data_IF_024847974262
#
_entry.id   IF_024847974262
#
_cell.length_a   1.000
_cell.length_b   1.000
_cell.length_c   1.000
_cell.angle_alpha   90.00
_cell.angle_beta   90.00
_cell.angle_gamma   90.00
#
_symmetry.space_group_name_H-M   'P 1'
#
loop_
_entity.id
_entity.type
_entity.pdbx_description
1 polymer ?
#
# COMPACT_ATOMS: atom_id res chain seq x y z
N UNK A 1 -0.92 -18.10 12.70
CA UNK A 1 -0.32 -17.53 13.63
C UNK A 1 0.21 -16.59 13.14
N UNK A 2 -0.12 -15.31 13.80
CA UNK A 2 0.26 -14.22 13.59
C UNK A 2 1.36 -13.81 14.60
N UNK A 3 2.56 -13.45 14.14
CA UNK A 3 3.88 -12.19 14.26
C UNK A 3 3.09 -11.81 15.13
N UNK A 4 3.39 -11.34 16.36
CA UNK A 4 3.58 -10.43 17.38
C UNK A 4 4.63 -9.55 17.12
N UNK A 5 4.57 -8.02 16.46
CA UNK A 5 5.96 -7.40 16.55
C UNK A 5 5.96 -6.64 17.74
N UNK A 6 7.05 -6.44 18.39
CA UNK A 6 7.42 -5.70 19.89
C UNK A 6 7.13 -4.56 19.54
N UNK A 7 6.70 -3.87 18.50
CA UNK A 7 6.29 -2.50 18.61
C UNK A 7 4.46 -1.91 18.09
N UNK A 8 4.07 -1.33 18.43
CA UNK A 8 2.58 -0.67 17.81
C UNK A 8 2.33 -1.47 16.49
N UNK A 9 1.61 -2.03 16.96
CA UNK A 9 1.08 -2.87 15.44
C UNK A 9 -0.67 -3.11 15.56
N UNK A 10 -1.32 -3.29 14.54
CA UNK A 10 -2.79 -3.31 14.49
C UNK A 10 -2.96 -3.87 13.58
N UNK A 11 -3.65 -5.57 13.36
CA UNK A 11 -3.81 -6.65 12.39
C UNK A 11 -4.78 -6.21 12.20
N UNK A 12 -5.04 -6.70 10.26
CA UNK A 12 -6.39 -6.58 9.61
C UNK A 12 -6.10 -7.82 8.74
N UNK A 13 -7.00 -8.77 8.42
CA UNK A 13 -7.39 -9.23 7.46
C UNK A 13 -7.49 -8.84 6.11
N UNK A 14 -7.51 -9.26 4.96
CA UNK A 14 -8.26 -8.23 4.09
C UNK A 14 -9.66 -8.30 4.06
N UNK A 15 -10.40 -9.02 4.76
CA UNK A 15 -11.51 -9.12 4.73
C UNK A 15 -12.39 -7.93 5.83
N UNK A 16 -11.11 -8.27 6.86
CA UNK A 16 -11.57 -7.36 8.10
C UNK A 16 -11.70 -5.74 7.89
N UNK A 17 -10.10 -5.45 7.56
CA UNK A 17 -10.04 -4.25 6.24
C UNK A 17 -11.04 -3.58 5.68
N UNK A 18 -11.78 -4.49 4.38
CA UNK A 18 -12.75 -4.30 4.00
C UNK A 18 -14.19 -3.99 4.47
N UNK A 19 -14.50 -5.05 5.50
CA UNK A 19 -15.32 -4.50 6.84
C UNK A 19 -15.50 -3.25 7.34
N UNK A 20 -14.14 -3.07 8.24
CA UNK A 20 -13.96 -1.98 8.94
C UNK A 20 -14.29 -0.39 7.99
N UNK A 21 -13.70 -0.48 6.83
CA UNK A 21 -14.37 0.64 5.89
C UNK A 21 -15.08 0.67 5.42
N UNK A 22 -15.77 -0.51 5.28
CA UNK A 22 -17.48 -0.13 4.41
C UNK A 22 -18.07 0.18 5.33
N UNK A 23 -17.95 -0.30 6.28
CA UNK A 23 -19.51 -0.77 7.81
C UNK A 23 -19.27 0.57 8.90
N UNK A 24 -17.70 0.89 8.88
CA UNK A 24 -17.62 2.13 10.04
C UNK A 24 -16.65 3.42 9.72
N UNK A 25 -15.79 3.16 8.88
CA UNK A 25 -14.85 4.32 8.86
C UNK A 25 -15.59 5.22 7.23
N UNK A 26 -15.61 4.59 6.18
CA UNK A 26 -16.79 5.45 5.53
C UNK A 26 -17.52 6.29 5.63
N UNK A 27 -18.79 5.29 6.48
CA UNK A 27 -19.86 5.94 7.29
C UNK A 27 -19.69 6.97 8.45
N UNK A 28 -18.65 7.24 8.51
CA UNK A 28 -18.20 8.06 9.83
C UNK A 28 -17.19 9.39 8.87
N UNK A 29 -16.46 8.89 8.13
CA UNK A 29 -16.00 9.82 7.35
C UNK A 29 -17.33 11.13 6.58
N UNK A 30 -17.89 10.39 6.26
CA UNK A 30 -19.35 10.96 5.63
C UNK A 30 -19.70 12.34 6.76
N UNK A 31 -20.23 11.52 7.89
CA UNK A 31 -20.51 12.87 8.70
C UNK A 31 -19.86 13.70 9.52
N UNK A 32 -18.28 13.35 9.31
CA UNK A 32 -17.60 13.96 9.77
C UNK A 32 -17.00 15.62 9.51
N UNK A 33 -18.35 16.13 8.43
CA UNK A 33 -18.00 17.15 7.77
C UNK A 33 -16.39 17.33 7.26
N UNK A 34 -15.32 16.50 7.17
CA UNK A 34 -13.84 17.13 6.97
C UNK A 34 -14.14 16.13 5.03
N UNK A 35 -13.45 17.05 4.48
CA UNK A 35 -12.61 16.45 2.65
C UNK A 35 -11.20 15.66 3.57
N UNK A 36 -11.64 14.78 3.59
CA UNK A 36 -10.18 13.12 3.35
C UNK A 36 -10.15 12.32 2.26
N UNK A 37 -9.21 11.98 2.07
CA UNK A 37 -9.19 11.10 0.88
C UNK A 37 -8.50 9.62 1.67
N UNK A 38 -9.27 8.67 1.62
CA UNK A 38 -8.41 7.26 2.49
C UNK A 38 -7.89 6.58 1.57
N UNK A 39 -6.57 5.72 1.53
CA UNK A 39 -6.23 4.88 1.17
C UNK A 39 -6.15 3.89 2.29
N UNK A 40 -5.95 2.60 1.90
CA UNK A 40 -6.42 1.48 2.17
C UNK A 40 -4.84 0.75 1.80
N UNK A 41 -4.96 -0.82 2.42
CA UNK A 41 -3.32 -1.53 2.42
C UNK A 41 -2.15 -0.96 3.33
N UNK A 42 -1.43 -0.14 2.95
CA UNK A 42 -0.45 0.68 3.54
C UNK A 42 0.58 -0.12 4.32
N UNK A 43 0.79 -1.24 3.28
CA UNK A 43 2.24 -2.46 3.79
C UNK A 43 2.36 -2.70 2.16
N UNK A 44 3.55 -3.99 2.73
CA UNK A 44 4.13 -4.28 1.68
C UNK A 44 3.36 -4.71 -0.11
N UNK A 45 3.87 -4.46 -1.44
CA UNK A 45 3.93 -4.87 -2.60
C UNK A 45 2.79 -6.17 -2.92
N UNK A 46 3.08 -7.12 -2.23
CA UNK A 46 3.00 -8.39 -2.49
C UNK A 46 1.31 -8.42 -1.85
N UNK A 47 1.01 -7.84 -0.58
CA UNK A 47 -0.34 -7.67 -0.31
C UNK A 47 -1.09 -7.15 -1.27
N UNK A 48 -0.44 -5.98 -2.08
CA UNK A 48 -1.97 -5.32 -3.16
C UNK A 48 -2.84 -6.01 -3.67
N UNK A 49 -2.45 -7.21 -4.42
CA UNK A 49 -3.11 -8.13 -5.27
C UNK A 49 -4.57 -8.22 -4.45
N UNK A 50 -3.87 -9.29 -3.46
CA UNK A 50 -5.16 -9.85 -2.64
C UNK A 50 -6.14 -8.74 -1.78
N UNK A 51 -5.76 -7.93 -1.05
CA UNK A 51 -6.16 -6.53 -0.68
C UNK A 51 -7.20 -6.03 -1.54
N UNK A 52 -6.73 -5.51 -2.68
CA UNK A 52 -7.19 -4.57 -4.01
C UNK A 52 -8.52 -5.60 -4.03
N UNK A 53 -8.43 -6.80 -4.86
CA UNK A 53 -9.45 -7.48 -5.48
C UNK A 53 -10.47 -7.31 -4.06
N UNK A 54 -10.56 -7.39 -2.72
CA UNK A 54 -11.05 -7.85 -1.92
C UNK A 54 -12.17 -6.17 -1.96
N UNK A 55 -11.17 -4.99 -1.82
CA UNK A 55 -11.79 -3.42 -1.26
C UNK A 55 -12.37 -3.35 -2.46
N UNK A 56 -11.53 -3.05 -3.78
CA UNK A 56 -12.03 -2.52 -4.62
C UNK A 56 -12.85 -3.46 -5.43
N UNK A 57 -13.57 -4.66 -5.40
CA UNK A 57 -14.55 -5.76 -5.46
C UNK A 57 -15.96 -5.47 -5.02
N UNK A 58 -15.70 -4.85 -3.96
CA UNK A 58 -16.92 -4.74 -2.75
C UNK A 58 -17.47 -3.05 -3.40
N UNK A 59 -18.16 -2.74 -4.20
CA UNK A 59 -19.02 -1.10 -4.58
C UNK A 59 -19.22 -0.77 -3.35
N UNK A 60 -19.65 -1.14 -1.92
CA UNK A 60 -19.76 -0.34 -1.37
C UNK A 60 -18.71 0.29 -0.18
N UNK A 61 -17.34 -0.57 -0.08
CA UNK A 61 -16.06 0.05 0.47
C UNK A 61 -15.25 0.59 -0.82
N UNK A 62 -15.45 0.24 -2.17
CA UNK A 62 -14.88 0.79 -3.07
C UNK A 62 -15.21 2.51 -3.56
N UNK A 63 -16.42 3.14 -2.90
CA UNK A 63 -16.40 4.49 -3.05
C UNK A 63 -16.13 4.88 -1.84
N UNK A 64 -15.52 4.33 -1.05
CA UNK A 64 -15.13 5.16 0.27
C UNK A 64 -13.57 5.49 0.16
N UNK A 65 -12.66 4.91 -0.68
CA UNK A 65 -11.21 4.71 -0.92
C UNK A 65 -11.07 5.64 -2.11
N UNK A 66 -9.62 6.29 -2.24
CA UNK A 66 -9.02 7.02 -2.97
C UNK A 66 -8.65 6.24 -4.24
N UNK A 67 -7.60 5.09 -3.09
CA UNK A 67 -6.62 4.69 -3.51
C UNK A 67 -6.04 3.46 -2.76
N UNK A 68 -4.70 2.90 -3.06
CA UNK A 68 -3.79 1.98 -2.20
C UNK A 68 -2.76 2.54 -1.89
N UNK A 69 -1.98 1.93 -0.92
CA UNK A 69 -1.01 2.70 -0.08
C UNK A 69 0.07 1.41 0.04
N UNK A 70 1.09 1.85 -0.32
CA UNK A 70 2.36 0.17 -0.84
C UNK A 70 3.84 0.66 0.32
N UNK A 71 4.40 0.11 0.70
CA UNK A 71 5.89 -0.14 1.07
C UNK A 71 6.51 -0.74 0.42
N UNK A 72 7.86 -0.56 1.06
CA UNK A 72 8.73 -1.54 -0.70
C UNK A 72 9.86 -2.54 0.21
N UNK A 73 9.39 -2.63 1.51
CA UNK A 73 10.35 -4.26 2.54
C UNK A 73 9.79 -4.85 1.52
N UNK A 74 9.30 -5.67 0.86
CA UNK A 74 9.61 -6.88 0.02
C UNK A 74 10.08 -6.85 -1.38
N UNK A 75 10.76 -5.95 -1.49
CA UNK A 75 11.48 -5.79 -3.03
C UNK A 75 10.52 -4.93 -4.06
N UNK A 76 10.86 -5.31 -5.32
CA UNK A 76 10.13 -4.66 -6.35
C UNK A 76 8.73 -4.99 -6.28
N UNK A 77 8.21 -6.27 -6.14
CA UNK A 77 6.91 -7.09 -6.92
C UNK A 77 6.77 -6.11 -8.30
N UNK A 78 7.01 -6.61 -9.10
CA UNK A 78 6.83 -5.95 -10.25
C UNK A 78 4.82 -6.35 -10.91
N UNK A 79 4.81 -7.58 -10.60
CA UNK A 79 3.71 -8.12 -11.13
C UNK A 79 2.37 -7.93 -10.15
N UNK A 80 2.52 -7.51 -8.82
CA UNK A 80 1.51 -7.00 -8.03
C UNK A 80 1.43 -5.77 -8.54
N UNK A 81 2.20 -4.78 -9.09
CA UNK A 81 2.42 -3.51 -9.14
C UNK A 81 1.99 -3.19 -10.73
N UNK A 82 2.27 -4.28 -11.46
CA UNK A 82 1.49 -4.02 -12.87
C UNK A 82 -0.05 -4.20 -12.66
N UNK A 83 -0.46 -5.70 -11.63
CA UNK A 83 -1.63 -5.81 -12.01
C UNK A 83 -2.77 -4.99 -11.41
N UNK A 84 -2.33 -4.11 -9.94
CA UNK A 84 -3.19 -2.95 -9.54
C UNK A 84 -3.66 -2.20 -11.22
N UNK A 85 -2.14 -2.11 -11.45
CA UNK A 85 -2.44 -0.32 -12.60
C UNK A 85 -3.11 -0.70 -13.24
N UNK A 86 -2.89 -2.28 -14.14
CA UNK A 86 -4.07 -2.75 -15.40
C UNK A 86 -5.49 -2.42 -14.76
N UNK A 87 -5.78 -2.98 -13.85
CA UNK A 87 -7.18 -3.55 -12.98
C UNK A 87 -7.82 -2.01 -12.69
N UNK A 88 -7.11 -1.46 -11.70
CA UNK A 88 -7.59 -0.12 -11.04
C UNK A 88 -7.10 1.66 -11.19
N UNK A 89 -6.02 1.54 -11.70
CA UNK A 89 -5.49 2.87 -12.01
C UNK A 89 -6.09 3.62 -12.38
N UNK A 90 -6.81 3.59 -13.27
CA UNK A 90 -7.86 4.06 -14.08
C UNK A 90 -8.84 5.10 -13.29
N UNK A 91 -9.68 4.38 -11.49
CA UNK A 91 -10.33 5.11 -11.07
C UNK A 91 -9.88 5.05 -9.34
N UNK A 92 -8.64 4.38 -9.59
CA UNK A 92 -8.48 3.94 -7.58
C UNK A 92 -6.66 4.80 -7.98
N UNK A 93 -6.28 5.44 -7.24
CA UNK A 93 -4.97 6.28 -7.25
C UNK A 93 -4.17 5.21 -6.39
N UNK A 94 -2.47 4.99 -6.71
CA UNK A 94 -1.37 4.23 -5.76
C UNK A 94 -0.46 5.34 -5.58
N UNK A 95 -0.24 4.77 -4.71
CA UNK A 95 1.08 6.31 -3.94
C UNK A 95 1.59 4.96 -3.00
N UNK A 96 2.97 5.71 -2.85
CA UNK A 96 4.36 4.70 -1.76
C UNK A 96 4.08 5.95 -0.72
N UNK A 97 4.00 4.99 0.41
CA UNK A 97 3.85 5.59 1.40
C UNK A 97 5.04 5.62 2.84
N UNK A 98 5.70 4.02 2.61
CA UNK A 98 6.77 4.35 3.41
C UNK A 98 8.17 3.42 2.69
N UNK A 99 9.25 4.36 2.93
CA UNK A 99 10.35 3.24 2.84
C UNK A 99 11.35 3.76 3.40
N UNK A 100 11.83 2.83 3.82
CA UNK A 100 13.70 2.61 4.66
C UNK A 100 14.66 1.34 4.35
N UNK A 101 15.88 1.96 4.24
CA UNK A 101 16.88 0.92 4.51
C UNK A 101 17.30 -0.10 5.64
N UNK A 102 16.73 0.85 6.60
CA UNK A 102 16.73 0.54 8.26
C UNK A 102 15.97 -1.13 8.62
N UNK A 103 16.05 -1.62 7.44
CA UNK A 103 15.09 -2.87 7.43
C UNK A 103 16.31 -4.24 7.60
N UNK A 104 17.07 -5.16 8.49
CA UNK A 104 18.09 -6.22 8.68
C UNK A 104 18.12 -6.85 7.56
N UNK A 105 17.21 -7.03 6.39
CA UNK A 105 17.42 -8.00 5.41
C UNK A 105 18.18 -7.15 4.24
N UNK A 106 17.95 -5.63 4.55
CA UNK A 106 18.32 -4.39 3.58
C UNK A 106 19.56 -3.98 3.52
N UNK A 107 20.04 -3.98 4.99
CA UNK A 107 21.43 -3.38 5.76
C UNK A 107 22.32 -4.93 4.75
N UNK A 108 21.58 -5.65 5.15
CA UNK A 108 22.54 -6.98 4.35
C UNK A 108 22.87 -6.80 3.12
N UNK A 109 22.05 -6.29 2.02
CA UNK A 109 22.30 -6.32 0.66
C UNK A 109 22.56 -4.67 0.57
N UNK A 110 22.54 -3.37 0.97
CA UNK A 110 22.93 -2.76 0.75
C UNK A 110 24.16 -1.85 1.96
N UNK A 111 25.35 -2.74 1.35
CA UNK A 111 26.71 -2.02 2.79
C UNK A 111 26.85 -0.67 2.66
N UNK A 112 26.87 0.13 1.49
CA UNK A 112 27.25 1.37 1.43
C UNK A 112 26.45 2.19 1.30
N UNK A 113 26.65 3.43 1.98
CA UNK A 113 25.72 4.66 1.45
C UNK A 113 25.38 4.90 -0.12
N UNK A 114 26.27 4.71 -1.06
CA UNK A 114 26.20 4.58 -2.09
C UNK A 114 25.08 3.55 -2.96
N UNK A 115 25.25 1.93 -2.06
CA UNK A 115 24.17 1.44 -2.47
C UNK A 115 22.89 1.66 -2.29
N UNK A 116 22.50 2.15 -0.69
CA UNK A 116 21.49 2.48 -0.19
C UNK A 116 20.74 3.72 -0.98
N UNK A 117 21.91 4.37 -1.75
CA UNK A 117 20.94 5.60 -2.35
C UNK A 117 20.53 5.04 -3.72
N UNK A 118 21.26 4.37 -4.37
CA UNK A 118 20.69 3.76 -5.38
C UNK A 118 19.24 2.47 -5.39
N UNK A 119 19.57 2.09 -4.23
CA UNK A 119 18.12 1.40 -3.58
C UNK A 119 16.81 2.33 -3.97
N UNK A 120 17.54 3.49 -2.81
CA UNK A 120 16.22 4.71 -3.22
C UNK A 120 15.53 5.14 -4.37
N UNK A 121 16.57 5.21 -5.20
CA UNK A 121 16.39 5.90 -6.94
C UNK A 121 15.82 4.69 -7.63
N UNK A 122 15.72 3.58 -7.38
CA UNK A 122 15.30 1.99 -8.05
C UNK A 122 14.10 2.01 -7.53
N UNK A 123 13.76 2.08 -6.36
CA UNK A 123 12.40 1.61 -5.68
C UNK A 123 11.43 2.77 -5.79
N UNK A 124 12.53 4.13 -6.38
CA UNK A 124 11.38 4.90 -6.87
C UNK A 124 10.53 5.19 -8.36
N UNK A 125 11.83 4.50 -9.17
CA UNK A 125 11.60 4.45 -10.57
C UNK A 125 10.56 3.10 -10.56
N UNK A 126 10.42 2.11 -10.09
CA UNK A 126 9.84 1.51 -9.83
C UNK A 126 8.34 1.29 -9.89
N UNK A 127 8.20 2.25 -8.55
CA UNK A 127 7.15 2.46 -8.25
C UNK A 127 6.08 2.64 -9.18
N UNK A 128 6.55 4.59 -10.37
CA UNK A 128 6.50 5.18 -10.71
C UNK A 128 6.23 4.89 -11.91
N UNK A 129 7.54 3.55 -12.60
CA UNK A 129 6.76 2.81 -13.64
C UNK A 129 6.09 2.18 -13.96
N UNK A 130 5.79 1.26 -12.88
CA UNK A 130 5.12 -0.04 -12.91
C UNK A 130 3.86 -0.10 -12.16
N UNK A 131 4.11 0.58 -11.12
CA UNK A 131 2.87 0.98 -10.59
C UNK A 131 1.93 2.10 -10.78
N UNK A 132 2.65 3.00 -11.56
CA UNK A 132 2.13 4.36 -12.15
C UNK A 132 1.68 4.89 -10.99
N UNK A 133 2.32 4.81 -9.64
CA UNK A 133 2.38 5.37 -8.15
C UNK A 133 2.63 6.81 -8.57
N UNK A 134 1.46 8.43 -7.65
CA UNK A 134 2.13 9.45 -7.92
C UNK A 134 2.76 9.65 -6.87
N UNK A 135 3.96 10.45 -6.87
CA UNK A 135 3.87 10.89 -5.40
C UNK A 135 3.52 12.58 -5.58
N UNK A 136 3.33 12.69 -4.24
CA UNK A 136 2.94 13.92 -3.92
C UNK A 136 3.51 15.12 -4.51
#
# INVERSE_FOLDING_TARGET
NYFTQSWATCIFEPRDQMLFIGDYLGPAMDKSNKSAKLFFNDDNKNFLPIVSDLILGNETTARYVEGAAVHWYTFDQYDSLKEYNQKYLKSHSLISTEATNGDPIMELHYKTDWDRAMHYAHGTIVDFVYGGSSAF
#
